data_IF_844391261877
#
_entry.id   IF_844391261877
#
_cell.length_a   1.000
_cell.length_b   1.000
_cell.length_c   1.000
_cell.angle_alpha   90.00
_cell.angle_beta   90.00
_cell.angle_gamma   90.00
#
_symmetry.space_group_name_H-M   'P 1'
#
loop_
_entity.id
_entity.type
_entity.pdbx_description
1 polymer ?
#
# COMPACT_ATOMS: atom_id res chain seq x y z
N UNK A 1 -14.19 2.33 -27.88
CA UNK A 1 -15.14 1.98 -26.96
C UNK A 1 -14.35 2.08 -25.69
N UNK A 2 -14.64 2.08 -24.32
CA UNK A 2 -14.20 1.99 -23.64
C UNK A 2 -14.16 0.71 -22.19
N UNK A 3 -12.38 0.11 -23.08
CA UNK A 3 -12.67 -1.53 -22.13
C UNK A 3 -12.47 -1.57 -20.94
N UNK A 4 -12.15 -0.65 -19.81
CA UNK A 4 -12.08 -1.12 -18.70
C UNK A 4 -11.82 0.27 -17.94
N UNK A 5 -12.28 0.90 -16.94
CA UNK A 5 -12.11 2.20 -16.17
C UNK A 5 -12.45 1.70 -14.01
N UNK A 6 -12.00 2.43 -13.60
CA UNK A 6 -11.44 2.39 -12.21
C UNK A 6 -11.84 3.97 -11.07
N UNK A 7 -12.12 4.05 -10.70
CA UNK A 7 -12.47 5.38 -9.84
C UNK A 7 -12.55 5.06 -8.64
N UNK A 8 -11.80 5.61 -7.71
CA UNK A 8 -11.33 5.44 -6.19
C UNK A 8 -10.81 6.77 -5.99
N UNK A 9 -10.69 6.70 -4.21
CA UNK A 9 -10.52 8.11 -3.84
C UNK A 9 -8.95 7.73 -3.33
N UNK A 10 -8.17 8.70 -2.66
CA UNK A 10 -7.11 8.45 -1.43
C UNK A 10 -7.97 8.55 0.32
N UNK A 11 -6.67 7.65 0.69
CA UNK A 11 -7.26 7.54 1.93
C UNK A 11 -6.00 7.15 2.86
N UNK A 12 -6.16 7.44 3.86
CA UNK A 12 -5.11 7.31 5.02
C UNK A 12 -5.66 6.01 5.26
N UNK A 13 -4.61 4.93 5.74
CA UNK A 13 -5.05 3.41 6.65
C UNK A 13 -5.28 3.74 7.78
N UNK A 14 -6.58 2.84 8.30
CA UNK A 14 -6.69 2.44 9.43
C UNK A 14 -5.78 2.07 10.48
N UNK A 15 -4.59 1.03 9.86
CA UNK A 15 -3.60 0.57 10.24
C UNK A 15 -2.38 1.01 10.92
N UNK A 16 -2.01 2.28 10.38
CA UNK A 16 -1.31 3.56 10.91
C UNK A 16 -0.65 2.88 12.34
N UNK A 17 0.11 3.23 12.80
CA UNK A 17 0.63 2.95 14.12
C UNK A 17 0.60 4.27 14.75
N UNK A 18 -0.11 4.39 16.13
CA UNK A 18 -0.31 5.26 17.30
C UNK A 18 0.83 5.74 17.79
N UNK A 19 0.58 6.75 18.43
CA UNK A 19 1.62 7.13 19.49
C UNK A 19 2.25 5.99 20.54
N UNK A 20 0.91 5.26 20.96
CA UNK A 20 1.43 4.37 21.66
C UNK A 20 1.67 3.12 21.27
N UNK A 21 1.53 2.57 20.13
CA UNK A 21 2.21 1.47 19.46
C UNK A 21 3.99 1.97 18.95
N UNK A 22 3.98 3.67 19.10
CA UNK A 22 5.76 3.86 18.80
C UNK A 22 5.93 3.73 20.29
N UNK A 23 5.49 4.14 21.05
CA UNK A 23 5.82 4.03 22.74
C UNK A 23 6.15 2.53 22.95
N UNK A 24 5.72 1.38 23.00
CA UNK A 24 5.82 0.12 23.10
C UNK A 24 6.96 -0.70 21.82
N UNK A 25 6.91 -0.19 20.91
CA UNK A 25 7.90 -0.43 19.98
C UNK A 25 9.51 0.31 20.49
N UNK A 26 9.92 1.61 20.73
CA UNK A 26 10.74 1.76 21.32
C UNK A 26 11.65 1.04 22.82
N UNK A 27 10.51 1.00 23.99
CA UNK A 27 10.83 0.58 24.96
C UNK A 27 11.27 -1.13 24.44
N UNK A 28 9.77 -1.95 23.78
CA UNK A 28 9.85 -3.59 23.95
C UNK A 28 11.05 -3.71 22.93
N UNK A 29 11.17 -3.31 21.73
CA UNK A 29 12.32 -3.61 20.66
C UNK A 29 13.05 -2.85 20.75
N UNK A 30 13.31 -1.81 21.64
CA UNK A 30 14.70 -0.39 21.12
C UNK A 30 15.28 -0.67 22.63
N UNK A 31 14.58 -0.91 23.54
CA UNK A 31 15.02 -1.11 25.16
C UNK A 31 15.41 -0.10 25.79
N UNK A 32 14.52 1.18 25.14
CA UNK A 32 14.45 2.69 25.37
C UNK A 32 13.41 2.65 26.83
N UNK A 33 13.91 2.90 27.93
CA UNK A 33 13.02 3.17 29.27
C UNK A 33 13.20 4.87 29.86
N UNK A 34 14.06 5.40 29.40
CA UNK A 34 13.96 6.79 29.68
C UNK A 34 12.63 7.88 28.90
N UNK A 35 12.07 7.96 29.83
CA UNK A 35 11.18 8.95 29.78
C UNK A 35 11.33 10.00 28.83
N UNK A 36 12.18 11.10 28.93
CA UNK A 36 12.49 11.96 28.19
C UNK A 36 13.12 11.85 26.88
N UNK A 37 13.79 10.48 26.63
CA UNK A 37 14.42 10.18 25.07
C UNK A 37 13.02 10.07 24.70
N UNK A 38 12.05 8.65 24.92
CA UNK A 38 11.01 8.38 24.76
C UNK A 38 10.61 9.53 23.86
N UNK A 39 10.30 10.82 24.71
CA UNK A 39 9.01 11.73 24.57
C UNK A 39 9.72 12.62 23.05
N UNK A 40 11.04 12.92 23.42
CA UNK A 40 12.03 13.15 22.10
C UNK A 40 11.89 12.42 21.05
N UNK A 41 11.51 11.60 21.16
CA UNK A 41 11.69 10.32 19.23
C UNK A 41 10.27 10.36 19.31
N UNK A 42 9.53 10.26 20.28
CA UNK A 42 7.94 10.60 19.95
C UNK A 42 7.32 11.90 18.80
N UNK A 43 8.27 13.00 19.63
CA UNK A 43 8.04 13.93 18.65
C UNK A 43 8.19 14.05 17.32
N UNK A 44 9.60 13.65 17.44
CA UNK A 44 10.04 13.27 16.07
C UNK A 44 9.15 12.29 15.12
N UNK A 45 9.04 11.36 15.59
CA UNK A 45 8.09 10.23 14.72
C UNK A 45 6.68 10.96 14.64
N UNK A 46 5.94 12.15 15.41
CA UNK A 46 4.98 12.46 14.82
C UNK A 46 4.90 13.49 14.28
N UNK A 47 6.24 14.29 14.05
CA UNK A 47 6.21 15.15 13.21
C UNK A 47 6.02 14.39 11.45
N UNK A 48 7.07 13.34 11.72
CA UNK A 48 7.36 12.78 10.68
C UNK A 48 5.54 11.69 9.78
N UNK A 49 5.06 11.67 10.71
CA UNK A 49 3.90 11.02 10.47
C UNK A 49 2.53 12.19 9.86
N UNK A 50 2.98 13.38 10.49
CA UNK A 50 1.77 14.31 9.38
C UNK A 50 2.31 14.66 8.52
N UNK A 51 3.44 14.31 7.80
CA UNK A 51 3.88 14.34 6.71
C UNK A 51 3.88 13.42 5.41
N UNK A 52 4.02 12.08 6.50
CA UNK A 52 3.71 10.85 5.64
C UNK A 52 2.15 10.67 5.24
N UNK A 53 1.30 11.22 6.49
CA UNK A 53 -0.40 11.03 6.03
C UNK A 53 -0.59 11.79 5.12
N UNK A 54 -0.06 13.18 4.68
CA UNK A 54 0.31 14.42 3.63
C UNK A 54 0.07 13.39 2.38
N UNK A 55 1.27 12.59 2.50
CA UNK A 55 1.70 11.94 0.96
C UNK A 55 0.76 11.49 0.41
N UNK A 56 0.17 10.36 1.56
CA UNK A 56 -0.64 9.53 1.26
C UNK A 56 -2.54 10.02 0.68
N UNK A 57 -2.89 11.36 1.05
CA UNK A 57 -4.03 11.93 1.01
C UNK A 57 -3.81 12.47 -0.62
N UNK A 58 -2.47 13.62 -0.26
CA UNK A 58 -2.23 14.37 -1.57
C UNK A 58 -0.62 13.89 -2.09
N UNK A 59 -0.89 12.68 -3.02
CA UNK A 59 0.50 12.15 -3.63
C UNK A 59 0.68 13.01 -4.80
N UNK A 60 2.20 13.32 -4.85
CA UNK A 60 2.93 13.53 -5.92
C UNK A 60 3.29 12.07 -6.73
N UNK A 61 2.88 11.90 -7.72
CA UNK A 61 3.32 10.87 -8.57
C UNK A 61 4.64 10.71 -8.73
N UNK A 62 4.65 8.94 -8.90
CA UNK A 62 6.52 8.74 -9.08
C UNK A 62 6.63 8.68 -10.79
N UNK A 63 7.87 9.66 -10.78
CA UNK A 63 8.48 9.48 -12.69
C UNK A 63 9.39 8.24 -12.37
N UNK A 64 8.46 7.04 -12.39
CA UNK A 64 9.27 5.14 -12.67
C UNK A 64 8.86 5.01 -14.18
N UNK A 65 9.46 3.95 -14.68
CA UNK A 65 9.66 3.31 -15.87
C UNK A 65 8.26 2.68 -16.59
N UNK A 66 7.96 1.96 -15.43
CA UNK A 66 6.53 1.42 -15.11
C UNK A 66 5.67 1.28 -14.24
N UNK A 67 4.03 1.21 -14.40
CA UNK A 67 3.23 1.33 -13.45
C UNK A 67 2.64 -0.05 -13.60
N UNK A 68 1.96 -0.61 -12.62
CA UNK A 68 0.83 -2.10 -12.77
C UNK A 68 -0.20 -1.25 -11.84
N UNK A 69 -1.88 -1.59 -11.85
CA UNK A 69 -2.47 -1.28 -11.23
C UNK A 69 -3.06 -2.78 -11.52
N UNK A 70 -4.19 -2.83 -10.11
CA UNK A 70 -4.75 -4.14 -9.87
C UNK A 70 -5.94 -3.62 -8.66
N UNK A 71 -7.30 -3.73 -9.01
CA UNK A 71 -8.36 -3.73 -7.95
C UNK A 71 -8.66 -4.96 -6.76
N UNK A 72 -8.48 -4.84 -6.05
CA UNK A 72 -8.91 -6.02 -4.52
C UNK A 72 -10.03 -5.60 -3.52
N UNK A 73 -10.04 -7.15 -2.72
CA UNK A 73 -11.04 -6.70 -1.97
C UNK A 73 -10.39 -8.02 -0.93
N UNK A 74 -11.00 -7.35 0.51
CA UNK A 74 -10.99 -8.44 1.28
C UNK A 74 -12.04 -9.43 1.80
N UNK A 75 -11.87 -10.33 1.59
CA UNK A 75 -12.45 -11.95 1.55
C UNK A 75 -13.46 -11.77 2.71
N UNK A 76 -14.65 -12.40 2.58
CA UNK A 76 -16.02 -12.48 3.19
C UNK A 76 -16.98 -14.00 2.73
N UNK A 77 -15.67 -14.74 3.14
CA UNK A 77 -16.06 -16.67 2.73
C UNK A 77 -15.84 -17.47 3.62
N UNK A 78 -17.02 -17.88 4.60
CA UNK A 78 -16.34 -19.43 5.37
C UNK A 78 -15.78 -18.53 6.70
N UNK A 79 -14.43 -19.56 7.08
CA UNK A 79 -13.73 -19.10 8.04
C UNK A 79 -12.60 -17.61 7.48
N UNK A 80 -12.55 -17.45 6.30
CA UNK A 80 -11.92 -16.44 5.88
C UNK A 80 -12.49 -14.94 5.26
N UNK A 81 -13.19 -14.73 6.57
CA UNK A 81 -13.40 -13.08 6.92
C UNK A 81 -13.06 -12.24 7.52
N UNK A 82 -12.76 -11.62 6.58
CA UNK A 82 -11.69 -10.35 6.79
C UNK A 82 -12.53 -9.68 8.19
N UNK A 83 -14.11 -8.66 7.27
CA UNK A 83 -15.11 -7.99 8.25
C UNK A 83 -15.61 -8.70 10.00
N UNK A 84 -15.30 -10.34 10.08
CA UNK A 84 -15.70 -10.72 11.28
C UNK A 84 -14.54 -10.86 11.97
N UNK A 85 -13.27 -10.69 11.51
CA UNK A 85 -11.90 -10.10 12.53
C UNK A 85 -11.66 -9.03 13.28
N UNK A 86 -11.58 -9.27 14.91
CA UNK A 86 -11.46 -8.06 15.73
C UNK A 86 -10.28 -7.45 14.98
N UNK A 87 -9.80 -5.56 15.11
CA UNK A 87 -9.20 -5.02 14.83
C UNK A 87 -8.08 -5.21 15.34
N UNK A 88 -7.70 -5.40 16.40
CA UNK A 88 -5.86 -6.25 16.74
C UNK A 88 -5.37 -7.28 15.53
N UNK A 89 -6.24 -8.13 15.60
CA UNK A 89 -6.18 -8.99 14.48
C UNK A 89 -5.71 -8.89 12.96
N UNK A 90 -6.53 -7.73 12.48
CA UNK A 90 -6.35 -7.21 11.43
C UNK A 90 -5.28 -5.75 11.25
N UNK A 91 -4.86 -5.45 12.20
CA UNK A 91 -3.68 -4.89 12.34
C UNK A 91 -2.49 -5.34 12.32
N UNK A 92 -2.09 -6.73 13.24
CA UNK A 92 -1.23 -7.25 13.12
C UNK A 92 -1.19 -8.30 11.58
N UNK A 93 -1.94 -8.53 11.21
CA UNK A 93 -1.74 -9.15 10.22
C UNK A 93 -1.18 -7.82 8.60
N UNK A 94 -1.74 -6.57 8.75
CA UNK A 94 -1.71 -5.82 8.22
C UNK A 94 0.01 -5.12 8.35
N UNK A 95 0.29 -5.13 10.06
CA UNK A 95 1.48 -4.89 9.97
C UNK A 95 2.85 -6.00 9.40
N UNK A 96 2.21 -7.05 9.55
CA UNK A 96 3.02 -8.11 8.81
C UNK A 96 3.44 -8.07 7.68
N UNK A 97 2.07 -7.55 6.77
CA UNK A 97 2.36 -7.19 5.16
C UNK A 97 3.07 -5.72 5.01
N UNK A 98 2.92 -5.18 5.94
CA UNK A 98 4.05 -3.34 5.89
C UNK A 98 5.30 -3.89 6.02
N UNK A 99 5.73 -4.79 6.91
CA UNK A 99 7.09 -5.58 6.74
C UNK A 99 7.25 -6.12 5.57
N UNK A 100 6.86 -6.66 4.80
CA UNK A 100 7.38 -7.66 3.46
C UNK A 100 7.12 -6.12 2.22
N UNK A 101 5.80 -5.40 2.60
CA UNK A 101 6.27 -4.09 1.49
C UNK A 101 7.78 -2.63 2.04
N UNK A 102 8.24 -2.89 3.44
CA UNK A 102 9.35 -2.05 3.83
C UNK A 102 10.14 -3.23 2.69
N UNK A 103 10.88 -4.15 2.54
CA UNK A 103 11.42 -4.48 1.93
C UNK A 103 11.89 -4.15 0.57
N UNK A 104 10.78 -3.41 0.08
CA UNK A 104 10.87 -2.65 -1.26
C UNK A 104 11.20 -1.39 -1.87
N UNK A 105 11.70 -0.84 -0.46
CA UNK A 105 11.94 0.38 -0.30
C UNK A 105 12.80 0.79 -1.82
N UNK A 106 12.46 1.68 -2.09
CA UNK A 106 13.34 2.18 -3.19
C UNK A 106 13.07 1.89 -4.66
N UNK A 107 12.55 0.64 -4.79
CA UNK A 107 12.20 -0.51 -5.97
C UNK A 107 10.28 -0.29 -6.34
N UNK A 108 10.10 -0.13 -5.36
CA UNK A 108 8.63 0.02 -5.84
C UNK A 108 7.64 1.13 -4.70
N UNK A 109 7.11 1.89 -5.45
CA UNK A 109 6.25 3.18 -4.76
C UNK A 109 4.93 2.44 -4.96
N UNK A 110 4.37 2.45 -3.81
CA UNK A 110 2.71 2.32 -3.94
C UNK A 110 1.86 3.12 -4.12
N UNK A 111 1.21 3.34 -4.28
CA UNK A 111 -0.36 3.95 -4.20
C UNK A 111 -1.58 3.52 -3.94
N UNK A 112 -2.35 3.44 -2.43
CA UNK A 112 -3.33 2.75 -2.84
C UNK A 112 -4.76 3.49 -2.05
N UNK A 113 -6.29 3.65 -2.95
CA UNK A 113 -6.75 4.56 -3.17
C UNK A 113 -8.55 3.23 -2.72
N UNK A 114 -8.91 4.16 -1.80
CA UNK A 114 -10.27 3.02 -1.41
C UNK A 114 -11.60 3.51 -2.24
N UNK A 115 -12.48 2.73 -2.86
CA UNK A 115 -13.58 2.33 -3.74
C UNK A 115 -14.80 1.42 -2.74
N UNK A 116 -14.80 1.39 -1.99
CA UNK A 116 -16.01 0.83 -1.42
C UNK A 116 -17.31 1.58 -1.45
N UNK A 117 -18.06 1.11 -1.65
CA UNK A 117 -19.26 1.49 -2.41
C UNK A 117 -19.35 2.89 -3.01
N UNK A 118 -18.60 3.05 -3.66
CA UNK A 118 -17.80 3.81 -5.07
C UNK A 118 -17.49 2.83 -6.62
N UNK A 119 -17.07 1.75 -6.40
CA UNK A 119 -17.13 1.10 -7.25
C UNK A 119 -16.90 -0.25 -6.66
N UNK A 120 -16.51 -1.68 -7.92
CA UNK A 120 -17.09 -2.72 -7.67
C UNK A 120 -15.59 -3.43 -6.82
N UNK A 121 -14.81 -2.85 -6.39
CA UNK A 121 -13.99 -3.49 -5.73
C UNK A 121 -13.45 -2.37 -4.47
N UNK A 122 -13.25 -2.91 -3.43
CA UNK A 122 -12.59 -1.96 -1.99
C UNK A 122 -11.67 -0.88 -2.17
N UNK A 123 -10.77 -1.94 -3.14
CA UNK A 123 -9.26 -0.99 -3.05
C UNK A 123 -8.53 -0.65 -4.42
N UNK A 124 -8.55 0.27 -4.68
CA UNK A 124 -7.12 0.21 -6.32
C UNK A 124 -6.26 0.24 -5.53
N UNK A 125 -5.15 -0.69 -6.04
CA UNK A 125 -3.92 -0.95 -5.75
C UNK A 125 -3.08 -0.25 -7.07
N UNK A 126 -1.97 0.69 -7.09
CA UNK A 126 -1.15 1.20 -7.72
C UNK A 126 0.37 1.33 -8.02
N UNK A 127 0.90 0.47 -8.14
CA UNK A 127 2.49 0.33 -8.00
C UNK A 127 2.82 0.77 -9.39
N UNK A 128 4.59 1.58 -8.46
CA UNK A 128 4.68 2.19 -9.22
C UNK A 128 6.65 1.55 -9.52
N UNK A 129 7.40 1.65 -10.03
CA UNK A 129 8.87 0.63 -10.20
C UNK A 129 9.75 1.19 -11.40
N UNK A 130 10.81 1.17 -11.44
CA UNK A 130 11.56 1.28 -12.58
C UNK A 130 11.87 -0.21 -13.18
N UNK A 131 12.43 -1.17 -12.96
CA UNK A 131 12.00 -2.22 -13.61
C UNK A 131 11.14 -3.38 -13.19
N UNK A 132 10.00 -3.68 -14.38
CA UNK A 132 8.86 -4.35 -13.92
C UNK A 132 9.26 -5.97 -13.22
N UNK A 133 10.86 -6.37 -13.26
CA UNK A 133 10.67 -7.82 -12.30
C UNK A 133 10.14 -7.13 -10.79
N UNK A 134 10.74 -5.73 -10.37
CA UNK A 134 10.13 -5.54 -8.79
C UNK A 134 8.72 -5.75 -8.80
N UNK A 135 7.86 -5.27 -9.88
CA UNK A 135 6.00 -5.72 -9.73
C UNK A 135 5.95 -7.00 -9.27
N UNK A 136 6.27 -7.96 -10.15
CA UNK A 136 6.30 -8.82 -10.22
C UNK A 136 6.86 -10.04 -8.56
N UNK A 137 8.06 -9.03 -8.54
CA UNK A 137 8.58 -9.63 -7.00
C UNK A 137 7.63 -9.55 -5.34
N UNK A 138 7.23 -8.27 -5.48
CA UNK A 138 6.47 -7.80 -4.82
C UNK A 138 5.14 -8.02 -4.55
N UNK A 139 4.87 -8.25 -5.73
CA UNK A 139 3.08 -9.66 -5.49
C UNK A 139 2.98 -10.33 -5.42
N UNK A 140 4.75 -11.40 -5.81
CA UNK A 140 4.19 -12.79 -5.75
C UNK A 140 4.70 -13.07 -4.26
N UNK A 141 5.86 -12.29 -3.58
CA UNK A 141 6.42 -12.17 -2.22
C UNK A 141 4.86 -11.75 -0.92
N UNK A 142 4.41 -10.87 -1.30
CA UNK A 142 3.28 -10.56 -0.08
C UNK A 142 1.92 -11.90 -0.54
N UNK A 143 2.58 -12.53 -1.40
CA UNK A 143 0.90 -13.77 -1.71
C UNK A 143 1.15 -14.79 -0.59
N UNK A 144 2.22 -14.60 0.25
CA UNK A 144 3.02 -15.69 0.98
C UNK A 144 2.54 -15.40 2.60
N UNK A 145 2.55 -13.96 2.73
CA UNK A 145 1.71 -13.24 3.94
C UNK A 145 0.24 -13.52 4.42
N UNK A 146 -0.02 -13.80 5.42
CA UNK A 146 -1.23 -14.44 5.99
C UNK A 146 -2.60 -13.51 5.30
N UNK A 147 -2.31 -12.55 5.29
CA UNK A 147 -3.53 -11.43 5.11
C UNK A 147 -3.77 -10.94 3.58
N UNK A 148 -2.79 -11.65 2.55
CA UNK A 148 -3.07 -11.58 1.35
C UNK A 148 -3.36 -13.57 0.55
N UNK A 149 -3.02 -13.93 1.51
CA UNK A 149 -3.35 -15.20 1.03
C UNK A 149 -4.39 -15.90 1.83
N UNK A 150 -5.11 -15.79 3.10
CA UNK A 150 -6.53 -15.88 3.18
C UNK A 150 -7.72 -15.01 2.85
N UNK A 151 -7.04 -13.66 2.39
CA UNK A 151 -8.32 -12.83 2.49
C UNK A 151 -8.09 -11.70 1.62
N UNK A 152 -6.89 -12.15 0.56
CA UNK A 152 -6.69 -11.35 -0.52
C UNK A 152 -7.68 -11.63 -1.97
N UNK A 153 -8.68 -10.96 -2.32
CA UNK A 153 -9.42 -11.50 -3.49
C UNK A 153 -9.31 -10.00 -4.34
N UNK A 154 -8.57 -10.07 -5.81
CA UNK A 154 -7.61 -9.36 -6.79
C UNK A 154 -8.63 -9.90 -8.09
N UNK A 155 -8.57 -8.71 -8.55
CA UNK A 155 -9.67 -8.29 -9.89
C UNK A 155 -8.20 -8.04 -10.92
N UNK A 156 -8.18 -7.64 -11.94
CA UNK A 156 -7.23 -7.80 -13.33
C UNK A 156 -6.14 -6.81 -13.02
N UNK A 157 -4.98 -7.39 -13.69
CA UNK A 157 -4.13 -6.90 -13.00
C UNK A 157 -3.23 -5.97 -14.53
N UNK A 158 -3.42 -5.11 -14.36
CA UNK A 158 -2.92 -3.90 -15.93
C UNK A 158 -1.88 -3.16 -15.88
N UNK A 159 -0.67 -3.80 -16.87
CA UNK A 159 0.77 -3.63 -16.51
C UNK A 159 1.38 -2.50 -17.63
N UNK A 160 2.00 -1.21 -17.56
CA UNK A 160 2.20 -0.37 -18.48
C UNK A 160 3.41 0.25 -18.51
N UNK A 161 4.24 0.82 -19.47
CA UNK A 161 5.04 2.05 -19.68
C UNK A 161 5.11 2.58 -19.26
N UNK A 162 5.27 3.94 -18.94
CA UNK A 162 5.39 5.20 -18.84
C UNK A 162 6.25 5.94 -19.74
N UNK A 163 5.76 6.78 -20.65
CA UNK A 163 6.15 7.33 -21.46
C UNK A 163 5.65 8.79 -21.77
N UNK A 164 6.50 9.27 -22.55
CA UNK A 164 6.26 10.46 -23.33
C UNK A 164 4.74 10.39 -24.24
N UNK A 165 4.05 11.19 -23.96
CA UNK A 165 2.46 11.02 -24.83
C UNK A 165 3.09 10.98 -26.64
N UNK A 166 4.20 11.41 -26.77
CA UNK A 166 4.75 11.38 -28.60
C UNK A 166 5.41 10.34 -28.63
N UNK A 167 6.05 9.67 -27.77
CA UNK A 167 6.65 8.30 -28.00
C UNK A 167 5.98 7.61 -27.72
N UNK A 168 4.45 7.19 -26.89
CA UNK A 168 3.48 6.76 -26.61
C UNK A 168 2.66 6.49 -28.07
N UNK A 169 2.60 7.76 -28.53
CA UNK A 169 1.73 7.49 -29.53
C UNK A 169 2.21 7.12 -30.59
N UNK A 170 3.59 7.15 -31.27
CA UNK A 170 4.77 6.93 -32.39
C UNK A 170 4.89 4.84 -31.69
N UNK A 171 5.11 4.79 -30.58
CA UNK A 171 5.15 3.60 -30.20
C UNK A 171 3.88 2.43 -30.28
N UNK A 172 2.58 3.21 -30.83
CA UNK A 172 1.29 2.49 -31.41
C UNK A 172 1.34 2.40 -32.60
N UNK A 173 2.41 3.13 -33.60
CA UNK A 173 1.85 3.80 -34.76
C UNK A 173 0.95 5.09 -35.13
N UNK A 174 0.70 5.85 -34.07
CA UNK A 174 -0.31 6.97 -34.39
C UNK A 174 -0.02 8.27 -34.21
N UNK A 175 2.03 8.18 -34.33
CA UNK A 175 2.45 9.75 -34.41
C UNK A 175 3.34 9.57 -35.74
#
# INVERSE_FOLDING_TARGET
TLEWSYFSLTEGSEYMSSVDDERRRLSEEEGITDAAEIETRLTVWSDRMVHYREQRIHPKLPQRSTICFYPMSKKRSGEDNWYSLDFARRKELMAGHARVGRTYAGRVVQLITGSTGIDDWEWGVTLFADDPVALKEIVYEMRFDEVSALYGEFGPFITGLVMDPEDALKAVGIG
#
